data_IF_812488400247
#
_entry.id   IF_812488400247
#
_cell.length_a   1.000
_cell.length_b   1.000
_cell.length_c   1.000
_cell.angle_alpha   90.00
_cell.angle_beta   90.00
_cell.angle_gamma   90.00
#
_symmetry.space_group_name_H-M   'P 1'
#
loop_
_entity.id
_entity.type
_entity.pdbx_description
1 polymer ?
#
# COMPACT_ATOMS: atom_id res chain seq x y z
N UNK A 1 48.50 -15.32 -23.97
CA UNK A 1 47.62 -13.61 -23.51
C UNK A 1 46.59 -13.28 -24.02
N UNK A 2 45.09 -13.65 -23.78
CA UNK A 2 43.89 -13.31 -24.16
C UNK A 2 42.67 -13.95 -23.27
N UNK A 3 42.72 -13.51 -22.43
CA UNK A 3 41.49 -13.78 -21.29
C UNK A 3 41.59 -13.01 -20.01
N UNK A 4 40.98 -11.59 -20.52
CA UNK A 4 40.97 -10.43 -19.33
C UNK A 4 39.76 -9.44 -20.05
N UNK A 5 38.68 -9.99 -20.82
CA UNK A 5 37.83 -8.93 -21.64
C UNK A 5 36.14 -8.94 -21.08
N UNK A 6 35.75 -10.04 -20.34
CA UNK A 6 34.61 -10.68 -19.98
C UNK A 6 33.91 -10.25 -18.65
N UNK A 7 34.76 -9.66 -17.76
CA UNK A 7 33.95 -9.10 -16.10
C UNK A 7 33.51 -7.73 -16.30
N UNK A 8 33.93 -6.74 -17.27
CA UNK A 8 33.17 -5.06 -16.90
C UNK A 8 31.85 -5.22 -17.45
N UNK A 9 30.98 -6.08 -17.84
CA UNK A 9 29.81 -5.67 -18.34
C UNK A 9 28.49 -5.76 -17.48
N UNK A 10 28.99 -6.74 -16.40
CA UNK A 10 27.53 -6.64 -15.18
C UNK A 10 27.27 -6.15 -14.19
N UNK A 11 28.12 -5.12 -13.80
CA UNK A 11 27.53 -4.34 -12.60
C UNK A 11 26.63 -2.71 -13.08
N UNK A 12 26.45 -2.34 -14.26
CA UNK A 12 25.93 -1.34 -14.43
C UNK A 12 24.13 -1.54 -14.51
N UNK A 13 23.61 -2.98 -14.22
CA UNK A 13 22.14 -3.05 -13.99
C UNK A 13 21.42 -3.29 -12.49
N UNK A 14 22.49 -2.81 -11.65
CA UNK A 14 22.27 -2.79 -10.18
C UNK A 14 21.58 -1.23 -10.43
N UNK A 15 20.73 -0.89 -10.86
CA UNK A 15 19.77 -0.05 -10.31
C UNK A 15 20.08 0.37 -8.69
N UNK A 16 20.17 1.30 -7.60
CA UNK A 16 19.99 0.94 -6.19
C UNK A 16 18.08 0.65 -6.64
N UNK A 17 18.21 -0.40 -5.71
CA UNK A 17 16.86 -0.56 -4.92
C UNK A 17 16.57 0.54 -4.01
N UNK A 18 16.18 1.75 -4.59
CA UNK A 18 15.93 3.25 -3.68
C UNK A 18 14.93 2.93 -2.34
N UNK A 19 15.16 2.20 -1.61
CA UNK A 19 14.19 1.94 -0.40
C UNK A 19 12.85 1.75 -1.13
N UNK A 20 12.52 0.60 -1.44
CA UNK A 20 11.37 -0.36 -1.53
C UNK A 20 11.52 -0.27 0.54
N UNK A 21 10.30 0.37 0.38
CA UNK A 21 10.43 0.15 2.34
C UNK A 21 9.81 -1.31 2.69
N UNK A 22 10.37 -1.83 3.71
CA UNK A 22 10.17 -3.07 4.01
C UNK A 22 8.50 -3.39 3.61
N UNK A 23 7.65 -4.20 3.51
CA UNK A 23 6.35 -4.59 3.32
C UNK A 23 5.72 -4.06 4.44
N UNK A 24 6.18 -4.89 5.62
CA UNK A 24 5.82 -4.01 7.20
C UNK A 24 5.71 -2.70 7.17
N UNK A 25 6.82 -1.59 6.69
CA UNK A 25 6.23 -0.45 6.44
C UNK A 25 5.07 0.34 5.78
N UNK A 26 5.31 -0.23 4.73
CA UNK A 26 4.06 -0.27 3.53
C UNK A 26 3.20 -0.56 3.99
N UNK A 27 2.66 -1.53 4.72
CA UNK A 27 1.29 -1.73 5.51
C UNK A 27 0.98 -0.91 6.40
N UNK A 28 2.20 -0.77 7.30
CA UNK A 28 1.66 0.08 8.46
C UNK A 28 1.39 1.60 7.36
N UNK A 29 1.91 2.27 6.88
CA UNK A 29 1.29 3.56 6.28
C UNK A 29 -0.03 3.59 5.21
N UNK A 30 -0.75 1.93 4.78
CA UNK A 30 -1.60 2.02 4.70
C UNK A 30 -2.93 1.93 5.35
N UNK A 31 -2.37 1.33 6.58
CA UNK A 31 -3.51 1.16 7.70
C UNK A 31 -3.35 2.12 8.65
N UNK A 32 -2.40 3.40 8.46
CA UNK A 32 -2.57 4.22 8.63
C UNK A 32 -3.55 5.23 8.02
N UNK A 33 -3.44 5.02 6.50
CA UNK A 33 -4.21 6.20 5.65
C UNK A 33 -5.40 5.53 5.89
N UNK A 34 -5.87 4.20 6.12
CA UNK A 34 -7.43 3.67 6.50
C UNK A 34 -7.88 4.35 7.91
N UNK A 35 -7.37 4.01 8.94
CA UNK A 35 -7.70 4.72 9.86
C UNK A 35 -7.96 6.54 10.57
N UNK A 36 -7.26 6.87 9.26
CA UNK A 36 -6.92 8.08 9.42
C UNK A 36 -8.17 8.61 8.47
N UNK A 37 -9.06 8.04 7.89
CA UNK A 37 -9.97 8.80 7.76
C UNK A 37 -11.32 8.67 7.79
N UNK A 38 -11.76 9.56 7.99
CA UNK A 38 -13.13 9.94 8.99
C UNK A 38 -14.67 9.29 8.20
N UNK A 39 -14.41 9.54 7.10
CA UNK A 39 -15.66 8.64 6.16
C UNK A 39 -16.03 7.28 6.99
N UNK A 40 -14.59 6.54 6.83
CA UNK A 40 -15.11 5.00 7.05
C UNK A 40 -15.04 5.18 8.68
N UNK A 41 -14.61 5.71 9.23
CA UNK A 41 -15.13 5.79 10.90
C UNK A 41 -16.83 5.86 11.40
N UNK A 42 -17.27 6.83 10.15
CA UNK A 42 -18.89 7.35 10.55
C UNK A 42 -19.43 5.92 9.28
N UNK A 43 -18.85 5.38 8.91
CA UNK A 43 -19.57 4.51 7.78
C UNK A 43 -19.52 3.32 8.88
N UNK A 44 -18.34 2.87 9.25
CA UNK A 44 -18.49 1.91 10.78
C UNK A 44 -19.31 1.99 12.06
N UNK A 45 -19.86 2.93 11.73
CA UNK A 45 -20.50 4.18 13.21
C UNK A 45 -20.06 4.14 14.42
N UNK A 46 -18.22 4.46 14.00
CA UNK A 46 -17.34 4.79 15.31
C UNK A 46 -17.13 3.48 15.96
N UNK A 47 -17.56 1.99 15.27
CA UNK A 47 -17.58 0.88 16.27
C UNK A 47 -16.16 0.60 16.19
N UNK A 48 -15.52 -0.40 17.05
CA UNK A 48 -13.99 -1.51 17.39
C UNK A 48 -14.62 -1.82 16.18
N UNK A 49 -12.79 -1.70 15.28
CA UNK A 49 -12.80 -2.55 14.30
C UNK A 49 -11.99 -3.89 15.09
N UNK A 50 -12.24 -4.92 14.17
CA UNK A 50 -12.20 -6.04 14.66
C UNK A 50 -10.93 -6.80 13.56
N UNK A 51 -11.19 -6.20 12.39
CA UNK A 51 -10.28 -6.52 11.51
C UNK A 51 -9.84 -5.85 10.35
N UNK A 52 -8.50 -5.05 9.96
CA UNK A 52 -7.92 -5.05 8.72
C UNK A 52 -6.69 -5.33 7.96
N UNK A 53 -7.48 -5.82 6.86
CA UNK A 53 -6.35 -7.16 6.22
C UNK A 53 -6.45 -6.49 4.65
N UNK A 54 -5.25 -7.01 4.13
CA UNK A 54 -5.26 -7.03 2.91
C UNK A 54 -5.37 -7.58 2.37
N UNK A 55 -6.34 -7.61 0.64
CA UNK A 55 -7.05 -8.52 0.20
C UNK A 55 -6.71 -8.78 -1.19
N UNK A 56 -5.36 -8.09 -1.28
CA UNK A 56 -5.09 -7.86 -2.88
C UNK A 56 -5.20 -6.61 -3.41
N UNK A 57 -4.49 -6.37 -4.57
CA UNK A 57 -4.67 -5.50 -5.72
C UNK A 57 -5.72 -5.75 -7.02
N UNK A 58 -6.53 -4.28 -6.89
CA UNK A 58 -7.26 -5.08 -7.93
C UNK A 58 -6.90 -4.98 -9.16
N UNK A 59 -7.51 -4.65 -11.06
CA UNK A 59 -7.09 -4.82 -12.39
C UNK A 59 -6.51 -2.97 -12.18
N UNK A 60 -6.60 -2.30 -11.61
CA UNK A 60 -6.30 -0.50 -11.86
C UNK A 60 -4.94 -0.37 -11.27
N UNK A 61 -4.58 -1.08 -10.20
CA UNK A 61 -3.18 -1.41 -9.27
C UNK A 61 -4.01 -0.68 -8.09
N UNK A 62 -4.84 -0.48 -7.82
CA UNK A 62 -5.53 0.19 -6.64
C UNK A 62 -5.09 -1.64 -5.19
N UNK A 63 -5.14 -0.88 -4.43
CA UNK A 63 -4.51 -1.87 -3.01
C UNK A 63 -6.28 -1.99 -2.14
N UNK A 64 -6.68 -3.16 -2.38
CA UNK A 64 -8.07 -3.55 -1.93
C UNK A 64 -7.67 -3.80 -0.04
N UNK A 65 -8.56 -3.79 0.77
CA UNK A 65 -8.70 -3.82 1.56
C UNK A 65 -9.96 -4.07 2.63
N UNK A 66 -9.85 -5.24 3.49
CA UNK A 66 -11.23 -5.52 4.13
C UNK A 66 -11.27 -4.89 5.47
N UNK A 67 -12.06 -4.01 5.80
CA UNK A 67 -12.30 -3.27 7.43
C UNK A 67 -13.62 -4.04 8.06
N UNK A 68 -13.18 -4.56 9.08
CA UNK A 68 -14.11 -5.43 9.57
C UNK A 68 -14.73 -4.63 10.95
N UNK A 69 -15.90 -4.53 11.43
CA UNK A 69 -16.43 -4.46 13.01
C UNK A 69 -17.53 -5.39 12.76
N UNK A 70 -18.47 -5.43 14.35
CA UNK A 70 -19.02 -6.43 14.92
C UNK A 70 -20.29 -6.18 13.41
N UNK A 71 -20.78 -4.73 13.01
CA UNK A 71 -21.78 -4.86 12.15
C UNK A 71 -21.83 -4.17 11.14
N UNK A 72 -20.73 -4.32 10.49
CA UNK A 72 -20.08 -3.56 9.04
C UNK A 72 -19.05 -4.43 8.56
N UNK A 73 -18.93 -4.84 7.67
CA UNK A 73 -17.33 -5.30 6.66
C UNK A 73 -17.72 -4.64 5.65
N UNK A 74 -16.52 -3.92 4.69
CA UNK A 74 -16.51 -3.11 3.48
C UNK A 74 -14.98 -3.34 3.07
N UNK A 75 -14.69 -3.07 1.51
CA UNK A 75 -13.61 -2.98 0.74
C UNK A 75 -13.54 -1.77 0.92
N UNK A 76 -12.13 -1.36 1.25
CA UNK A 76 -11.30 0.10 0.98
C UNK A 76 -10.10 0.12 -0.09
N UNK A 77 -10.18 0.95 -1.26
CA UNK A 77 -9.60 0.83 -2.34
C UNK A 77 -8.75 2.02 -1.91
N UNK A 78 -7.42 1.23 -2.00
CA UNK A 78 -5.88 2.69 -1.48
C UNK A 78 -5.23 3.04 -2.88
N UNK A 79 -4.77 4.25 -2.98
CA UNK A 79 -4.26 4.73 -4.44
C UNK A 79 -2.74 5.26 -3.53
N UNK A 80 -1.89 4.46 -4.64
CA UNK A 80 -0.74 4.94 -4.28
C UNK A 80 -0.40 6.24 -4.86
N UNK A 81 0.55 7.63 -3.69
CA UNK A 81 0.91 9.00 -4.04
C UNK A 81 2.33 9.35 -4.36
N UNK A 82 2.86 8.94 -5.18
CA UNK A 82 4.77 9.18 -5.61
C UNK A 82 5.26 10.56 -5.13
N UNK A 83 5.86 10.20 -3.90
CA UNK A 83 6.26 11.85 -3.66
C UNK A 83 6.39 12.53 -4.82
N UNK A 84 7.06 14.19 -4.86
CA UNK A 84 6.91 15.26 -5.94
C UNK A 84 8.37 15.40 -6.05
N UNK A 85 9.64 14.10 -5.70
CA UNK A 85 10.99 14.53 -5.08
C UNK A 85 11.59 13.52 -4.67
N UNK A 86 12.87 13.62 -4.01
CA UNK A 86 12.88 12.72 -2.31
C UNK A 86 12.38 12.19 -1.50
N UNK A 87 11.64 11.30 -1.39
CA UNK A 87 10.45 10.40 -0.37
C UNK A 87 10.28 9.42 -0.38
N UNK A 88 9.12 9.57 0.07
CA UNK A 88 8.15 7.78 0.00
C UNK A 88 7.11 8.10 -0.67
N UNK A 89 7.06 6.69 -1.49
CA UNK A 89 5.13 6.62 -1.41
C UNK A 89 4.18 6.69 -0.09
N UNK A 90 3.35 7.20 -0.55
CA UNK A 90 2.46 7.54 0.47
C UNK A 90 0.59 7.03 -0.18
N UNK A 91 -0.25 6.90 0.68
CA UNK A 91 -1.36 5.99 0.80
C UNK A 91 -2.83 6.85 0.68
N UNK A 92 -3.89 7.02 0.13
CA UNK A 92 -4.91 7.64 0.41
C UNK A 92 -6.00 6.98 -0.09
N UNK A 93 -7.29 6.76 1.06
CA UNK A 93 -8.63 6.06 0.48
C UNK A 93 -9.05 6.78 -0.31
N UNK A 94 -9.44 6.41 -2.07
CA UNK A 94 -9.52 6.67 -3.02
C UNK A 94 -11.49 6.41 -3.05
N UNK A 95 -11.68 4.89 -2.70
CA UNK A 95 -12.91 4.74 -2.56
C UNK A 95 -13.04 3.86 -0.90
N UNK A 96 -14.82 3.77 -0.88
CA UNK A 96 -15.12 2.98 0.06
C UNK A 96 -16.55 2.15 -0.27
N UNK A 97 -16.71 0.58 -0.19
CA UNK A 97 -17.60 -0.43 -0.51
C UNK A 97 -18.66 0.15 0.43
N UNK A 98 -20.03 -0.25 0.35
CA UNK A 98 -21.11 -0.68 1.05
C UNK A 98 -21.31 -1.29 2.15
N UNK A 99 -21.59 -0.98 3.36
CA UNK A 99 -21.21 -2.31 4.79
C UNK A 99 -22.07 -3.17 4.19
N UNK A 100 -21.97 -4.92 3.64
CA UNK A 100 -22.45 -6.05 3.97
C UNK A 100 -22.78 -6.66 5.18
#
# INVERSE_FOLDING_TARGET
MKAFWVVLGAGLCASPAAAALSGWYDSAEKISAILGDAALADQHRQMPLRKIENIGTDKDGADLWEVESQDCRMVVRLRALPPKGIGKTTWEVEGRGACD
#
